data_IF_999571801943
#
_entry.id   IF_999571801943
#
_cell.length_a   1.000
_cell.length_b   1.000
_cell.length_c   1.000
_cell.angle_alpha   90.00
_cell.angle_beta   90.00
_cell.angle_gamma   90.00
#
_symmetry.space_group_name_H-M   'P 1'
#
loop_
_entity.id
_entity.type
_entity.pdbx_description
1 polymer ?
#
# COMPACT_ATOMS: atom_id res chain seq x y z
N UNK A 1 -10.84 9.20 -16.76
CA UNK A 1 -10.73 10.48 -16.78
C UNK A 1 -9.88 10.65 -15.39
N UNK A 2 -9.54 11.81 -15.69
CA UNK A 2 -8.38 12.64 -14.59
C UNK A 2 -8.91 14.22 -14.18
N UNK A 3 -8.35 14.42 -12.98
CA UNK A 3 -8.84 15.47 -12.39
C UNK A 3 -7.57 16.23 -11.80
N UNK A 4 -7.50 17.51 -12.24
CA UNK A 4 -5.94 18.44 -11.55
C UNK A 4 -6.82 18.89 -10.56
N UNK A 5 -5.67 18.87 -9.39
CA UNK A 5 -5.54 19.74 -8.01
C UNK A 5 -4.44 20.17 -8.16
N UNK A 6 -4.43 21.60 -7.50
CA UNK A 6 -3.61 22.05 -6.82
C UNK A 6 -2.89 21.51 -5.31
N UNK A 7 -1.99 21.28 -4.72
CA UNK A 7 -1.74 21.02 -3.55
C UNK A 7 -0.31 21.78 -3.24
N UNK A 8 -0.09 21.71 -2.09
CA UNK A 8 1.23 22.09 -1.22
C UNK A 8 1.75 21.05 -0.61
N UNK A 9 3.12 21.17 -1.24
CA UNK A 9 3.55 19.70 -0.29
C UNK A 9 4.91 20.61 0.15
N UNK A 10 6.16 19.98 0.81
CA UNK A 10 7.39 20.53 1.19
C UNK A 10 8.40 20.17 0.03
N UNK A 11 9.29 21.47 -0.14
CA UNK A 11 9.79 21.48 -1.18
C UNK A 11 11.07 20.36 -1.53
N UNK A 12 11.65 19.53 -0.51
CA UNK A 12 12.16 18.31 -0.40
C UNK A 12 11.36 17.15 -1.37
N UNK A 13 10.25 17.15 -1.22
CA UNK A 13 9.50 16.58 -1.84
C UNK A 13 9.12 16.68 -3.00
N UNK A 14 8.91 17.92 -3.85
CA UNK A 14 8.52 18.67 -5.28
C UNK A 14 10.36 18.15 -5.98
N UNK A 15 11.17 17.87 -5.15
CA UNK A 15 12.25 18.71 -5.80
C UNK A 15 12.67 16.94 -5.73
N UNK A 16 12.40 15.98 -4.90
CA UNK A 16 12.73 14.50 -5.13
C UNK A 16 11.94 13.95 -6.69
N UNK A 17 10.85 14.39 -6.19
CA UNK A 17 9.60 14.47 -7.74
C UNK A 17 10.05 14.48 -8.97
N UNK A 18 10.28 16.09 -8.93
CA UNK A 18 11.54 16.37 -10.02
C UNK A 18 12.88 15.79 -10.34
N UNK A 19 13.95 14.77 -9.56
CA UNK A 19 14.56 14.26 -9.68
C UNK A 19 14.24 12.76 -10.24
N UNK A 20 13.28 12.35 -10.12
CA UNK A 20 12.82 10.97 -10.89
C UNK A 20 11.91 11.19 -12.21
N UNK A 21 11.31 12.09 -12.10
CA UNK A 21 11.22 12.79 -13.10
C UNK A 21 12.56 12.58 -14.49
N UNK A 22 13.46 13.25 -14.27
CA UNK A 22 14.55 13.52 -14.78
C UNK A 22 14.99 12.42 -14.91
N UNK A 23 15.17 11.44 -14.39
CA UNK A 23 15.41 10.18 -14.67
C UNK A 23 14.59 9.28 -15.55
N UNK A 24 13.70 10.06 -15.76
CA UNK A 24 12.33 9.04 -16.58
C UNK A 24 11.64 7.52 -16.17
N UNK A 25 11.20 8.68 -14.84
CA UNK A 25 10.12 7.29 -14.00
C UNK A 25 8.77 8.17 -14.74
N UNK A 26 9.08 9.25 -15.78
CA UNK A 26 7.45 9.57 -16.26
C UNK A 26 7.48 10.86 -15.75
N UNK A 27 5.76 11.28 -16.14
CA UNK A 27 5.65 12.47 -15.75
C UNK A 27 5.20 11.95 -14.19
N UNK A 28 5.54 13.87 -13.28
CA UNK A 28 4.82 14.11 -12.01
C UNK A 28 3.40 12.98 -11.24
N UNK A 29 2.83 13.08 -12.43
CA UNK A 29 1.25 12.46 -12.02
C UNK A 29 1.53 11.00 -12.32
N UNK A 30 2.31 10.49 -13.42
CA UNK A 30 2.88 8.79 -12.88
C UNK A 30 3.43 8.68 -11.79
N UNK A 31 4.69 9.15 -11.06
CA UNK A 31 5.10 9.30 -9.67
C UNK A 31 4.40 9.39 -8.54
N UNK A 32 3.76 10.25 -8.70
CA UNK A 32 2.49 10.86 -7.78
C UNK A 32 1.36 9.31 -7.67
N UNK A 33 1.00 8.85 -8.48
CA UNK A 33 -0.30 8.05 -8.89
C UNK A 33 0.51 7.01 -8.26
N UNK A 34 1.59 6.39 -8.91
CA UNK A 34 2.28 5.28 -8.35
C UNK A 34 2.83 4.67 -6.51
N UNK A 35 3.22 5.76 -6.22
CA UNK A 35 3.06 6.35 -4.79
C UNK A 35 1.70 5.84 -4.09
N UNK A 36 0.81 7.01 -4.46
CA UNK A 36 -0.68 6.87 -3.74
C UNK A 36 -1.10 5.69 -3.90
N UNK A 37 -0.70 4.60 -5.16
CA UNK A 37 -1.38 3.43 -5.02
C UNK A 37 -0.58 2.44 -3.64
N UNK A 38 0.32 2.71 -3.74
CA UNK A 38 0.70 1.69 -2.90
C UNK A 38 0.75 2.33 -1.13
N UNK A 39 0.13 3.67 -0.78
CA UNK A 39 -0.06 3.92 0.23
C UNK A 39 -1.43 3.31 0.52
N UNK A 40 -2.40 3.48 -0.83
CA UNK A 40 -3.65 2.98 -0.46
C UNK A 40 -3.57 1.60 -0.31
N UNK A 41 -2.91 0.75 -0.89
CA UNK A 41 -2.97 -0.93 -0.71
C UNK A 41 -2.51 -1.23 0.87
N UNK A 42 -0.97 -0.35 1.29
CA UNK A 42 -1.00 -0.24 2.95
C UNK A 42 -2.33 -0.31 3.82
N UNK A 43 -2.66 1.02 3.90
CA UNK A 43 -3.87 1.38 4.47
C UNK A 43 -5.14 0.18 4.38
N UNK A 44 -5.45 -0.67 3.66
CA UNK A 44 -6.33 -1.47 3.23
C UNK A 44 -5.86 -2.91 4.15
N UNK A 45 -4.54 -3.11 3.66
CA UNK A 45 -4.16 -3.95 4.50
C UNK A 45 -4.18 -4.15 6.06
N UNK A 46 -3.87 -2.60 6.66
CA UNK A 46 -3.84 -2.61 8.03
C UNK A 46 -5.36 -2.24 8.57
N UNK A 47 -6.42 -1.98 8.02
CA UNK A 47 -7.63 -2.03 7.84
C UNK A 47 -8.23 -4.08 7.80
N UNK A 48 -7.52 -4.24 7.35
CA UNK A 48 -8.05 -6.09 7.10
C UNK A 48 -7.30 -6.28 8.52
N UNK A 49 -6.36 -6.59 8.27
CA UNK A 49 -4.94 -6.73 9.60
C UNK A 49 -6.38 -6.38 11.61
N UNK A 50 -6.35 -5.30 11.39
CA UNK A 50 -7.20 -4.61 12.21
C UNK A 50 -8.82 -5.49 12.65
N UNK A 51 -9.04 -5.45 11.82
CA UNK A 51 -10.28 -6.45 11.58
C UNK A 51 -9.70 -8.21 12.29
N UNK A 52 -8.97 -8.40 11.90
CA UNK A 52 -8.71 -10.19 12.12
C UNK A 52 -7.74 -9.92 13.38
N UNK A 53 -7.01 -9.14 13.93
CA UNK A 53 -6.93 -9.17 15.60
C UNK A 53 -8.17 -8.78 16.54
N UNK A 54 -9.22 -8.15 15.69
CA UNK A 54 -10.56 -7.89 16.77
C UNK A 54 -11.86 -8.91 16.37
N UNK A 55 -11.64 -9.50 15.72
CA UNK A 55 -12.81 -10.99 15.25
C UNK A 55 -12.14 -12.35 16.14
N UNK A 56 -10.86 -12.09 16.68
CA UNK A 56 -9.51 -13.34 17.26
C UNK A 56 -10.62 -14.20 18.02
N UNK A 57 -11.20 -15.34 17.14
CA UNK A 57 -11.56 -16.58 17.30
C UNK A 57 -11.30 -17.28 16.12
N UNK A 58 -9.86 -18.18 15.89
CA UNK A 58 -9.33 -18.70 14.42
C UNK A 58 -9.25 -20.19 15.12
N UNK A 59 -9.98 -20.91 16.31
CA UNK A 59 -10.45 -22.05 16.63
C UNK A 59 -10.99 -22.94 15.61
N UNK A 60 -11.42 -22.60 14.71
CA UNK A 60 -11.66 -23.35 12.76
C UNK A 60 -10.90 -23.32 12.47
N UNK A 61 -9.57 -22.29 12.72
CA UNK A 61 -8.68 -23.13 11.36
C UNK A 61 -7.29 -24.21 12.09
N UNK A 62 -7.38 -24.14 13.39
CA UNK A 62 -6.59 -24.92 14.02
C UNK A 62 -6.58 -26.09 13.26
N UNK A 63 -7.83 -26.77 12.85
CA UNK A 63 -7.43 -28.18 11.88
C UNK A 63 -6.89 -28.41 10.75
N UNK A 64 -6.75 -26.96 10.02
CA UNK A 64 -6.62 -26.53 9.20
C UNK A 64 -4.74 -26.67 8.97
N UNK A 65 -4.26 -25.91 10.29
CA UNK A 65 -3.27 -25.89 10.34
C UNK A 65 -2.58 -27.19 10.62
N UNK A 66 -3.13 -28.08 11.64
CA UNK A 66 -2.52 -29.40 12.22
C UNK A 66 -2.54 -30.39 10.91
N UNK A 67 -3.19 -29.70 9.79
CA UNK A 67 -3.23 -30.94 8.45
C UNK A 67 -2.19 -30.48 6.84
N UNK A 68 -1.65 -28.98 7.33
CA UNK A 68 -0.70 -28.62 6.78
C UNK A 68 0.46 -28.57 7.29
N UNK A 69 0.52 -29.02 8.86
CA UNK A 69 1.82 -29.32 9.52
C UNK A 69 2.42 -30.46 9.00
N UNK A 70 1.88 -31.88 8.94
CA UNK A 70 1.75 -33.26 8.28
C UNK A 70 2.41 -33.63 7.21
N UNK A 71 3.49 -33.09 6.66
CA UNK A 71 4.30 -33.45 5.64
C UNK A 71 5.31 -32.80 6.29
N UNK A 72 6.19 -33.54 7.03
CA UNK A 72 7.54 -33.89 7.58
C UNK A 72 8.20 -35.03 8.06
#
# INVERSE_FOLDING_TARGET
>A
MSTQIAVRLPDELVSYVDALVSDGAGSRATVITRALKIYQQQLRAEADARILEATGDYDEFDALIAHASVDE
#
